data_IF_500872770839
#
_entry.id   IF_500872770839
#
_cell.length_a   1.000
_cell.length_b   1.000
_cell.length_c   1.000
_cell.angle_alpha   90.00
_cell.angle_beta   90.00
_cell.angle_gamma   90.00
#
_symmetry.space_group_name_H-M   'P 1'
#
loop_
_entity.id
_entity.type
_entity.pdbx_description
1 polymer ?
#
# COMPACT_ATOMS: atom_id res chain seq x y z
N UNK A 1 -8.80 17.99 7.34
CA UNK A 1 -8.17 17.39 7.79
C UNK A 1 -6.76 18.65 8.07
N UNK A 2 -6.09 18.30 9.50
CA UNK A 2 -5.16 18.94 9.52
C UNK A 2 -3.76 19.73 8.58
N UNK A 3 -3.35 18.69 7.80
CA UNK A 3 -2.46 18.63 6.58
C UNK A 3 -2.83 18.86 5.39
N UNK A 4 -4.47 18.74 5.09
CA UNK A 4 -5.00 19.60 3.97
C UNK A 4 -4.52 21.05 3.57
N UNK A 5 -4.89 21.52 4.97
CA UNK A 5 -4.70 23.42 5.70
C UNK A 5 -3.11 23.18 5.87
N UNK A 6 -2.20 22.53 6.30
CA UNK A 6 -0.86 22.82 5.85
C UNK A 6 -0.23 22.98 4.52
N UNK A 7 -1.10 21.98 3.56
CA UNK A 7 -0.74 22.10 2.16
C UNK A 7 -0.61 22.82 1.43
N UNK A 8 -2.33 23.87 1.33
CA UNK A 8 -2.68 24.98 1.35
C UNK A 8 -1.83 25.90 1.68
N UNK A 9 -1.23 26.03 2.90
CA UNK A 9 -0.85 27.40 3.13
C UNK A 9 0.63 27.32 3.00
N UNK A 10 1.29 26.21 2.47
CA UNK A 10 3.19 26.02 2.00
C UNK A 10 3.14 26.24 0.34
N UNK A 11 2.16 26.50 -0.02
CA UNK A 11 2.05 26.65 -1.61
C UNK A 11 2.39 25.15 -2.52
N UNK A 12 2.21 24.07 -1.95
CA UNK A 12 2.52 22.74 -2.20
C UNK A 12 1.85 22.73 -4.03
N UNK A 13 2.52 22.71 -4.89
CA UNK A 13 1.60 22.19 -6.14
C UNK A 13 0.82 21.35 -6.33
N UNK A 14 -0.57 21.29 -5.73
CA UNK A 14 -1.49 20.33 -5.86
C UNK A 14 -1.26 19.20 -7.08
N UNK A 15 -0.92 18.33 -6.80
CA UNK A 15 -1.42 17.60 -7.90
C UNK A 15 -2.96 17.35 -7.84
N UNK A 16 -3.01 17.50 -8.55
CA UNK A 16 -4.66 17.61 -9.16
C UNK A 16 -5.62 18.59 -8.07
N UNK A 17 -6.78 18.85 -8.34
CA UNK A 17 -7.45 19.56 -6.86
C UNK A 17 -7.99 18.00 -6.59
N UNK A 18 -7.71 18.12 -5.08
CA UNK A 18 -8.07 16.99 -4.06
C UNK A 18 -7.38 15.90 -4.04
N UNK A 19 -6.28 15.35 -4.78
CA UNK A 19 -5.07 14.84 -4.19
C UNK A 19 -4.90 14.52 -2.67
N UNK A 20 -4.75 12.97 -2.47
CA UNK A 20 -5.08 12.36 -1.06
C UNK A 20 -3.50 12.82 -0.35
N UNK A 21 -2.39 12.52 -1.67
CA UNK A 21 -1.09 12.73 -0.85
C UNK A 21 -0.43 14.26 -2.00
N UNK A 22 -0.40 15.12 -1.95
CA UNK A 22 0.13 16.02 -2.66
C UNK A 22 1.51 16.29 -2.57
N UNK A 23 2.18 15.20 -3.03
CA UNK A 23 3.89 14.80 -3.01
C UNK A 23 3.83 14.77 -4.42
N UNK A 24 5.10 15.55 -5.03
CA UNK A 24 5.23 15.23 -6.26
C UNK A 24 6.12 13.69 -6.69
N UNK A 25 5.58 13.22 -7.68
CA UNK A 25 6.10 11.68 -7.87
C UNK A 25 7.57 12.08 -8.25
N UNK A 26 8.12 12.90 -9.01
CA UNK A 26 9.36 13.27 -8.34
C UNK A 26 10.50 12.76 -7.17
N UNK A 27 9.45 13.60 -6.14
CA UNK A 27 9.67 13.36 -4.57
C UNK A 27 10.10 11.94 -4.37
N UNK A 28 9.23 10.93 -4.66
CA UNK A 28 8.88 10.27 -4.43
C UNK A 28 9.34 8.36 -4.29
N UNK A 29 9.46 9.06 -6.25
CA UNK A 29 10.18 7.57 -6.94
C UNK A 29 11.84 8.27 -7.09
N UNK A 30 12.13 6.22 -6.64
CA UNK A 30 13.76 6.30 -7.13
C UNK A 30 13.75 5.10 -7.88
N UNK A 31 14.82 5.12 -8.44
CA UNK A 31 16.39 4.48 -9.60
C UNK A 31 15.92 3.14 -8.23
N UNK A 32 15.46 1.42 -8.99
CA UNK A 32 15.82 0.90 -8.45
C UNK A 32 17.53 -0.03 -8.47
N UNK A 33 17.72 0.26 -6.66
CA UNK A 33 18.62 -0.04 -6.40
C UNK A 33 18.47 -1.88 -5.42
N UNK A 34 19.99 -2.50 -5.38
CA UNK A 34 19.67 -3.71 -4.59
C UNK A 34 20.41 -3.16 -3.07
N UNK A 35 18.54 -4.29 -2.76
CA UNK A 35 18.34 -3.76 -1.32
C UNK A 35 19.61 -4.54 -0.10
N UNK A 36 19.99 -4.08 0.81
CA UNK A 36 20.69 -4.68 2.07
C UNK A 36 19.77 -5.91 2.36
N UNK A 37 20.47 -7.32 2.61
CA UNK A 37 19.73 -8.34 2.95
C UNK A 37 19.52 -8.32 4.65
N UNK A 38 20.30 -7.71 4.88
CA UNK A 38 19.79 -7.40 6.78
C UNK A 38 18.28 -6.04 6.91
N UNK A 39 18.03 -5.03 5.79
CA UNK A 39 17.27 -4.86 6.02
C UNK A 39 15.58 -5.37 6.05
N UNK A 40 14.65 -5.31 7.09
CA UNK A 40 13.70 -6.01 7.81
C UNK A 40 12.45 -5.86 6.54
N UNK A 41 12.25 -6.79 5.86
CA UNK A 41 10.69 -7.00 4.96
C UNK A 41 9.45 -7.37 5.09
N UNK A 42 8.26 -6.76 4.69
CA UNK A 42 7.32 -6.69 5.20
C UNK A 42 6.29 -6.61 3.70
N UNK A 43 5.08 -6.99 3.39
CA UNK A 43 4.35 -7.07 2.40
C UNK A 43 3.16 -7.22 3.16
N UNK A 44 1.98 -6.00 2.28
CA UNK A 44 0.64 -5.87 2.40
C UNK A 44 0.02 -5.92 1.17
N UNK A 45 -1.45 -6.59 1.92
CA UNK A 45 -2.41 -7.55 1.18
C UNK A 45 -3.76 -6.86 1.12
N UNK A 46 -4.30 -6.49 -0.32
CA UNK A 46 -5.37 -5.94 -0.53
C UNK A 46 -6.06 -7.46 -1.19
N UNK A 47 -7.48 -7.64 -0.62
CA UNK A 47 -7.94 -9.15 -1.83
C UNK A 47 -9.10 -8.18 -2.15
N UNK A 48 -9.37 -9.07 -3.54
CA UNK A 48 -10.55 -8.90 -4.31
C UNK A 48 -10.87 -9.60 -5.43
N UNK A 49 -11.52 -10.48 -5.93
CA UNK A 49 -11.62 -11.03 -7.43
C UNK A 49 -11.31 -10.01 -8.23
N UNK A 50 -12.03 -9.15 -8.50
CA UNK A 50 -11.79 -7.91 -9.49
C UNK A 50 -10.42 -7.94 -9.22
N UNK A 51 -9.55 -7.77 -8.44
CA UNK A 51 -8.51 -7.25 -8.24
C UNK A 51 -7.20 -8.16 -6.49
N UNK A 52 -6.46 -8.22 -7.13
CA UNK A 52 -5.92 -8.77 -5.50
C UNK A 52 -4.04 -7.43 -5.91
N UNK A 53 -3.65 -7.02 -4.74
CA UNK A 53 -2.90 -5.52 -4.70
C UNK A 53 -1.83 -6.47 -3.85
N UNK A 54 -0.65 -6.50 -3.55
CA UNK A 54 0.19 -6.25 -3.05
C UNK A 54 1.31 -5.53 -3.23
N UNK A 55 1.70 -4.78 -2.01
CA UNK A 55 3.05 -4.18 -1.97
C UNK A 55 4.08 -4.86 -0.87
N UNK A 56 5.14 -4.63 -1.56
CA UNK A 56 6.29 -5.47 -0.49
C UNK A 56 7.05 -3.92 -0.24
N UNK A 57 7.88 -3.73 1.19
CA UNK A 57 8.76 -2.85 1.59
C UNK A 57 10.03 -3.28 2.30
N UNK A 58 10.53 -3.18 2.27
CA UNK A 58 12.21 -2.60 2.64
C UNK A 58 12.43 -1.31 3.73
N UNK A 59 12.75 -1.65 4.92
CA UNK A 59 12.98 -0.65 5.92
C UNK A 59 14.49 -0.55 6.10
N UNK A 60 15.11 0.65 6.13
CA UNK A 60 16.51 1.25 6.44
C UNK A 60 16.12 1.76 7.97
N UNK A 61 16.56 1.37 8.70
CA UNK A 61 16.81 1.66 10.16
C UNK A 61 17.68 2.65 10.60
N UNK A 62 18.24 2.43 9.56
CA UNK A 62 19.62 4.06 9.96
C UNK A 62 19.48 5.38 9.42
N UNK A 63 18.38 5.51 8.44
CA UNK A 63 17.65 6.84 8.10
C UNK A 63 16.37 6.64 8.34
N UNK A 64 15.49 5.78 8.81
CA UNK A 64 14.06 5.31 9.11
C UNK A 64 13.15 5.64 7.41
N UNK A 65 13.92 5.19 6.72
CA UNK A 65 13.24 5.18 5.28
C UNK A 65 12.78 3.75 5.24
N UNK A 66 11.22 3.73 4.49
CA UNK A 66 10.39 2.92 3.66
C UNK A 66 10.74 2.87 2.49
N UNK A 67 11.11 1.88 1.91
CA UNK A 67 11.07 1.65 0.25
C UNK A 67 10.10 0.70 -0.22
N UNK A 68 9.25 1.07 -0.99
CA UNK A 68 8.63 0.17 -1.47
C UNK A 68 9.08 -0.54 -2.80
N UNK A 69 9.34 -1.18 -3.58
CA UNK A 69 10.31 -2.02 -4.34
C UNK A 69 9.51 -3.16 -5.58
N UNK A 70 8.37 -3.77 -4.89
CA UNK A 70 8.00 -4.62 -5.80
C UNK A 70 6.30 -4.52 -5.63
N UNK A 71 5.50 -4.96 -6.47
CA UNK A 71 4.31 -5.12 -6.42
C UNK A 71 3.77 -6.34 -7.29
N UNK A 72 2.63 -6.75 -6.90
CA UNK A 72 1.41 -7.69 -7.66
C UNK A 72 0.43 -7.13 -7.84
N UNK A 73 -0.45 -7.23 -8.66
CA UNK A 73 -1.69 -6.49 -9.06
C UNK A 73 -2.28 -7.36 -10.09
N UNK A 74 -2.83 -8.35 -9.67
CA UNK A 74 -3.28 -9.03 -10.92
C UNK A 74 -4.96 -9.34 -10.00
N UNK A 75 -5.81 -9.57 -11.10
CA UNK A 75 -7.39 -9.83 -10.62
C UNK A 75 -7.92 -11.19 -11.31
N UNK A 76 -8.99 -11.60 -11.05
CA UNK A 76 -9.86 -13.03 -11.78
C UNK A 76 -8.67 -14.16 -11.62
N UNK A 77 -8.30 -14.24 -10.08
CA UNK A 77 -7.27 -15.59 -9.70
C UNK A 77 -7.82 -16.06 -8.60
N UNK A 78 -7.23 -16.97 -8.69
CA UNK A 78 -7.59 -17.92 -7.44
C UNK A 78 -6.82 -17.51 -6.25
N UNK A 79 -6.84 -17.72 -4.93
CA UNK A 79 -5.99 -17.31 -3.56
C UNK A 79 -4.82 -18.02 -3.78
N UNK A 80 -4.83 -19.02 -4.14
CA UNK A 80 -3.48 -19.93 -4.62
C UNK A 80 -2.68 -19.09 -5.31
N UNK A 81 -3.01 -18.91 -6.12
CA UNK A 81 -1.73 -18.17 -7.74
C UNK A 81 -1.53 -17.22 -6.73
N UNK A 82 -1.75 -16.03 -6.11
CA UNK A 82 -1.67 -15.18 -5.50
C UNK A 82 -0.60 -15.58 -4.20
N UNK A 83 -0.92 -16.33 -3.48
CA UNK A 83 0.24 -17.11 -2.60
C UNK A 83 1.67 -17.48 -3.15
N UNK A 84 1.07 -18.03 -4.26
CA UNK A 84 2.41 -18.65 -5.08
C UNK A 84 3.29 -17.46 -5.70
N UNK A 85 2.92 -16.18 -6.08
CA UNK A 85 3.55 -15.16 -6.36
C UNK A 85 3.93 -14.70 -5.28
N UNK A 86 3.50 -14.55 -4.35
CA UNK A 86 4.09 -14.26 -2.63
C UNK A 86 4.78 -14.53 -2.43
N UNK A 87 4.83 -15.98 -2.09
CA UNK A 87 5.84 -16.83 -1.96
C UNK A 87 7.51 -16.79 -2.84
N UNK A 88 7.15 -16.48 -4.16
CA UNK A 88 8.50 -16.66 -5.04
C UNK A 88 8.79 -15.49 -4.17
N UNK A 89 8.46 -14.65 -4.03
CA UNK A 89 9.41 -12.98 -3.85
C UNK A 89 9.74 -13.19 -1.90
N UNK A 90 9.61 -14.16 -1.77
CA UNK A 90 10.47 -14.63 -0.30
C UNK A 90 9.25 -15.06 0.53
N UNK A 91 9.26 -16.32 0.71
CA UNK A 91 7.89 -16.90 1.61
C UNK A 91 8.50 -16.86 2.85
N UNK A 92 9.45 -16.45 3.75
CA UNK A 92 10.26 -15.96 5.07
C UNK A 92 9.49 -14.34 5.64
N UNK A 93 8.94 -13.60 4.27
CA UNK A 93 8.45 -12.15 4.46
C UNK A 93 7.43 -12.42 5.21
N UNK A 94 6.74 -11.94 6.50
CA UNK A 94 5.57 -11.61 6.93
C UNK A 94 4.67 -10.70 6.18
N UNK A 95 3.37 -11.03 6.37
CA UNK A 95 2.67 -9.57 5.72
C UNK A 95 1.46 -9.36 6.79
N UNK A 96 0.84 -8.47 6.09
CA UNK A 96 -0.74 -7.48 6.63
C UNK A 96 -1.37 -8.05 5.68
N UNK A 97 -2.73 -8.27 5.94
CA UNK A 97 -3.60 -8.07 5.36
C UNK A 97 -5.01 -7.53 5.20
N UNK A 98 -5.86 -6.96 4.39
CA UNK A 98 -6.79 -6.44 4.71
C UNK A 98 -7.91 -7.05 5.80
N UNK A 99 -8.38 -6.05 6.98
CA UNK A 99 -9.29 -7.26 7.73
C UNK A 99 -10.64 -7.09 6.94
N UNK A 100 -11.04 -6.54 6.07
CA UNK A 100 -12.22 -6.72 5.28
C UNK A 100 -12.04 -8.32 4.64
N UNK A 101 -10.89 -9.13 4.95
CA UNK A 101 -10.49 -10.50 3.87
C UNK A 101 -11.53 -11.28 5.23
N UNK A 102 -11.29 -11.01 6.78
CA UNK A 102 -12.38 -11.38 7.31
C UNK A 102 -13.29 -11.88 7.56
N UNK A 103 -14.29 -11.09 6.61
CA UNK A 103 -15.67 -10.90 6.04
C UNK A 103 -16.76 -10.32 7.00
N UNK A 104 -17.84 -9.99 6.51
CA UNK A 104 -18.92 -9.21 7.28
C UNK A 104 -20.42 -10.25 6.18
N UNK A 105 -19.82 -11.23 5.64
CA UNK A 105 -20.77 -12.15 4.71
C UNK A 105 -20.61 -13.70 4.90
N UNK A 106 -21.48 -14.25 5.65
CA UNK A 106 -21.20 -15.79 6.25
C UNK A 106 -20.56 -16.65 5.15
N UNK A 107 -20.03 -16.48 4.15
CA UNK A 107 -19.53 -17.44 3.26
C UNK A 107 -18.42 -16.86 2.49
N UNK A 108 -18.16 -15.84 1.82
CA UNK A 108 -17.20 -15.38 1.41
C UNK A 108 -15.76 -14.75 1.56
N UNK A 109 -15.64 -13.89 2.77
CA UNK A 109 -14.77 -12.90 3.55
C UNK A 109 -13.99 -13.54 4.71
N UNK A 110 -14.69 -14.26 5.71
CA UNK A 110 -14.24 -15.36 6.53
C UNK A 110 -12.86 -15.87 5.94
N UNK A 111 -13.87 -16.72 5.01
CA UNK A 111 -12.79 -17.88 3.91
C UNK A 111 -11.61 -17.10 3.04
N UNK A 112 -11.67 -16.06 2.90
CA UNK A 112 -10.43 -15.64 2.32
C UNK A 112 -9.08 -15.16 2.86
N UNK A 113 -9.27 -14.80 4.03
CA UNK A 113 -8.48 -14.72 4.84
C UNK A 113 -7.81 -16.24 5.76
N UNK A 114 -8.74 -17.17 5.80
CA UNK A 114 -8.23 -18.56 6.04
C UNK A 114 -7.30 -19.51 4.81
N UNK A 115 -8.09 -18.86 3.44
CA UNK A 115 -8.00 -19.20 2.52
C UNK A 115 -6.07 -19.45 2.15
N UNK A 116 -5.79 -17.95 2.47
CA UNK A 116 -4.81 -17.19 2.22
C UNK A 116 -3.58 -18.13 3.75
N UNK A 117 -4.49 -18.17 4.67
CA UNK A 117 -3.43 -18.79 5.91
C UNK A 117 -3.05 -20.52 5.30
N UNK A 118 -4.20 -21.12 5.07
CA UNK A 118 -4.37 -21.92 4.46
C UNK A 118 -3.22 -22.69 3.44
N UNK A 119 -2.94 -21.49 2.96
CA UNK A 119 -1.77 -21.52 1.37
C UNK A 119 -0.44 -21.03 2.27
N UNK A 120 0.00 -20.96 3.30
CA UNK A 120 0.91 -20.80 4.21
C UNK A 120 1.24 -19.83 4.20
N UNK A 121 0.48 -18.32 3.75
CA UNK A 121 1.20 -17.14 4.45
C UNK A 121 1.36 -16.41 5.37
N UNK A 122 2.30 -16.36 6.28
CA UNK A 122 2.64 -15.79 7.49
C UNK A 122 2.28 -14.13 7.48
N UNK A 123 0.60 -14.69 7.83
CA UNK A 123 -0.22 -13.02 7.91
C UNK A 123 -1.09 -12.41 9.03
N UNK A 124 -0.78 -11.25 9.21
CA UNK A 124 -2.00 -10.65 10.87
C UNK A 124 -2.43 -9.64 9.87
N UNK A 125 -4.00 -9.15 10.16
CA UNK A 125 -4.93 -8.40 9.90
C UNK A 125 -4.31 -6.74 9.94
N UNK A 126 -4.28 -6.18 9.40
CA UNK A 126 -3.77 -4.94 9.16
C UNK A 126 -4.61 -3.60 9.92
N UNK A 127 -3.96 -2.81 10.61
CA UNK A 127 -4.84 -1.47 10.92
C UNK A 127 -5.56 -0.74 9.56
N UNK A 128 -6.89 -0.74 9.94
CA UNK A 128 -7.47 0.16 8.35
C UNK A 128 -7.97 1.05 9.13
N UNK A 129 -7.56 1.75 10.04
CA UNK A 129 -7.97 3.41 10.30
C UNK A 129 -7.39 3.90 8.85
N UNK A 130 -8.51 4.57 8.74
CA UNK A 130 -7.96 5.36 7.14
C UNK A 130 -7.47 6.53 7.35
N UNK A 131 -8.09 7.15 8.08
CA UNK A 131 -7.52 9.10 8.44
C UNK A 131 -6.03 8.93 9.02
N UNK A 132 -6.12 7.29 10.46
CA UNK A 132 -4.60 7.38 10.81
C UNK A 132 -3.48 6.96 9.56
N UNK A 133 -3.71 5.79 8.68
CA UNK A 133 -3.29 5.66 7.76
C UNK A 133 -2.43 6.40 6.68
N UNK A 134 -3.78 7.07 5.86
CA UNK A 134 -3.62 8.20 5.22
C UNK A 134 -2.73 9.47 6.00
N UNK A 135 -2.70 10.06 7.17
CA UNK A 135 -1.40 10.52 7.85
C UNK A 135 -0.42 10.42 8.08
N UNK A 136 -0.24 9.02 8.27
CA UNK A 136 1.06 8.26 8.40
C UNK A 136 1.97 7.90 7.17
N UNK A 137 1.41 7.81 5.94
CA UNK A 137 1.69 7.78 4.41
C UNK A 137 2.30 9.10 3.76
N UNK A 138 1.11 10.06 4.37
CA UNK A 138 1.90 11.33 3.86
C UNK A 138 2.51 12.21 4.56
N UNK A 139 2.79 11.90 6.33
CA UNK A 139 4.12 12.38 6.76
C UNK A 139 5.27 11.84 6.78
N UNK A 140 5.03 10.38 5.84
CA UNK A 140 6.37 9.69 5.44
C UNK A 140 6.52 10.15 3.81
N UNK A 141 5.87 10.46 3.11
CA UNK A 141 6.39 11.19 1.95
C UNK A 141 7.02 12.22 1.70
N UNK A 142 6.30 13.44 3.24
CA UNK A 142 6.59 14.81 3.07
C UNK A 142 8.37 14.56 3.61
N UNK A 143 8.25 14.26 3.88
CA UNK A 143 9.43 14.01 5.11
C UNK A 143 10.70 12.96 4.60
N UNK A 144 10.52 12.57 3.12
CA UNK A 144 11.43 11.85 1.85
C UNK A 144 11.27 10.27 2.68
N UNK A 145 10.62 9.80 3.85
CA UNK A 145 10.57 8.34 4.26
C UNK A 145 10.39 7.57 4.23
N UNK A 146 9.49 7.58 3.04
CA UNK A 146 8.65 6.76 2.15
C UNK A 146 9.08 6.91 0.77
N UNK A 147 9.68 6.18 0.09
CA UNK A 147 10.47 5.73 -1.42
C UNK A 147 9.51 4.72 -2.12
N UNK A 148 9.37 4.79 -3.51
CA UNK A 148 9.06 4.19 -4.30
C UNK A 148 9.70 3.73 -5.57
N UNK A 149 10.59 2.27 -5.57
CA UNK A 149 10.93 2.26 -7.11
C UNK A 149 10.24 2.59 -8.03
N UNK A 150 10.74 2.96 -9.28
CA UNK A 150 9.98 3.27 -10.39
C UNK A 150 9.33 2.39 -11.41
N UNK A 151 9.84 1.35 -10.92
CA UNK A 151 9.45 -0.07 -11.21
C UNK A 151 8.15 -0.54 -10.92
N UNK A 152 7.57 -0.03 -10.24
CA UNK A 152 5.97 -0.10 -9.03
C UNK A 152 4.82 0.91 -10.63
N UNK A 153 5.02 0.41 -11.77
CA UNK A 153 4.09 1.11 -12.46
C UNK A 153 2.45 1.31 -12.31
N UNK A 154 1.71 0.34 -11.63
CA UNK A 154 0.54 0.06 -10.68
C UNK A 154 0.10 1.40 -9.93
N UNK A 155 1.29 0.89 -8.81
CA UNK A 155 1.40 1.98 -7.76
C UNK A 155 1.34 3.51 -8.26
N UNK A 156 2.39 3.60 -9.02
CA UNK A 156 2.35 5.67 -9.96
C UNK A 156 0.85 5.65 -10.28
N UNK A 157 0.18 4.81 -10.81
CA UNK A 157 -1.06 4.87 -11.65
C UNK A 157 -2.01 4.96 -10.67
N UNK A 158 -1.95 4.25 -9.41
CA UNK A 158 -3.23 4.98 -8.49
C UNK A 158 -2.82 6.27 -7.69
N UNK A 159 -1.66 6.31 -7.65
CA UNK A 159 -1.47 7.18 -7.08
C UNK A 159 -1.47 8.48 -7.28
N UNK A 160 -1.42 8.46 -9.11
CA UNK A 160 -1.85 9.87 -9.51
C UNK A 160 -3.08 10.12 -9.54
N UNK A 161 -4.47 9.32 -9.47
CA UNK A 161 -5.55 9.15 -9.32
C UNK A 161 -6.28 9.39 -7.57
N UNK A 162 -5.82 9.01 -6.96
CA UNK A 162 -5.70 8.59 -5.25
C UNK A 162 -6.28 10.15 -4.80
N UNK A 163 -7.17 10.33 -4.77
CA UNK A 163 -7.75 11.97 -4.53
C UNK A 163 -9.31 11.62 -3.76
N UNK A 164 -9.43 13.16 -3.05
CA UNK A 164 -10.68 13.27 -2.64
C UNK A 164 -11.54 13.96 -3.66
N UNK A 165 -12.99 13.76 -3.65
CA UNK A 165 -13.79 14.23 -4.45
C UNK A 165 -14.26 15.81 -3.67
N UNK A 166 -15.28 16.31 -4.34
CA UNK A 166 -15.73 17.78 -4.57
C UNK A 166 -16.25 17.94 -2.81
N UNK A 167 -16.79 16.90 -2.47
CA UNK A 167 -17.35 16.82 -1.19
C UNK A 167 -16.58 16.74 0.19
N UNK A 168 -15.28 16.20 -0.44
CA UNK A 168 -14.29 15.81 0.44
C UNK A 168 -13.98 14.04 0.63
N UNK A 169 -14.79 13.32 0.46
CA UNK A 169 -14.77 12.21 0.80
C UNK A 169 -13.86 11.28 -0.54
N UNK A 170 -13.18 10.66 -0.30
CA UNK A 170 -12.36 9.54 -1.00
C UNK A 170 -12.93 8.80 -1.92
N UNK A 171 -12.51 9.01 -2.99
CA UNK A 171 -13.18 8.03 -4.12
C UNK A 171 -12.51 6.64 -3.94
N UNK A 172 -12.92 6.11 -3.96
CA UNK A 172 -12.95 4.36 -3.72
C UNK A 172 -12.62 3.85 -5.03
N UNK A 173 -12.04 4.28 -5.89
CA UNK A 173 -11.54 3.47 -7.12
C UNK A 173 -10.01 3.28 -7.57
N UNK A 174 -9.80 1.92 -7.89
CA UNK A 174 -8.07 1.87 -8.71
C UNK A 174 -7.28 2.82 -7.22
N UNK A 175 -7.77 1.97 -5.70
CA UNK A 175 -6.97 2.74 -5.02
C UNK A 175 -6.18 1.39 -3.93
N UNK A 176 -6.35 -0.10 -4.51
CA UNK A 176 -5.74 -0.89 -4.22
C UNK A 176 -4.31 -0.85 -2.99
N UNK A 177 -3.39 -0.39 -4.09
CA UNK A 177 -1.87 -0.28 -3.92
C UNK A 177 -1.80 0.89 -3.08
N UNK A 178 -2.70 1.92 -2.86
CA UNK A 178 -2.68 2.49 -2.39
C UNK A 178 -3.31 2.56 -0.39
N UNK A 179 -4.49 1.76 -0.63
CA UNK A 179 -4.63 1.18 0.73
C UNK A 179 -3.89 -0.08 1.11
N UNK A 180 -2.85 -0.48 0.44
CA UNK A 180 -2.08 -1.46 0.33
C UNK A 180 -0.37 -0.52 1.41
N UNK A 181 -0.62 0.08 0.88
CA UNK A 181 0.63 1.51 1.37
C UNK A 181 0.22 2.03 2.82
N UNK A 182 -0.85 1.95 3.13
CA UNK A 182 -1.70 2.42 4.25
C UNK A 182 -1.24 1.16 5.70
N UNK A 183 -1.34 -0.13 4.67
CA UNK A 183 -0.98 -0.88 5.58
C UNK A 183 0.05 -1.28 6.11
N UNK A 184 1.16 -1.01 5.33
CA UNK A 184 2.48 -1.30 5.20
C UNK A 184 2.96 -0.46 5.99
N UNK A 185 2.49 1.00 5.78
CA UNK A 185 3.43 2.16 7.05
C UNK A 185 2.41 2.19 8.10
N UNK A 186 1.30 1.49 8.51
CA UNK A 186 1.16 1.59 9.85
C UNK A 186 0.97 0.21 10.80
#
# INVERSE_FOLDING_TARGET
>A
LPYMRDARIRGIPALGAGAVWPVPLADVMVDPFELPDHWPRVYALDVGWNRTAVVWGAYDKGIDALYLYTEHYRGRAEPSNHAAAIKARGSWIPGVIDPAARGRTQDAGHQLYADYEEQGLNIIAANNSHDVGIYAVWERLTTGRLKVFRTMVNWRNEYVKYRFDEKGHLVKKDDHLMDTTRYIVV
#
